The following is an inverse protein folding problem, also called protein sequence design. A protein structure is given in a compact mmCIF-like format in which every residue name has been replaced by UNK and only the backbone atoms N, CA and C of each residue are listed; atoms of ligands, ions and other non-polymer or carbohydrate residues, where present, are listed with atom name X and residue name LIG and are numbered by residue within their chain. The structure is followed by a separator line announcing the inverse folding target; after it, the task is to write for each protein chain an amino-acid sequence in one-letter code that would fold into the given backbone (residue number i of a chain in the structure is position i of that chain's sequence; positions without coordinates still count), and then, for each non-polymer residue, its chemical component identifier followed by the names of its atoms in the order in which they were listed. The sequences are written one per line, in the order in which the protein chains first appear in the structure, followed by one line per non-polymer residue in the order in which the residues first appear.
data_IF_380174288639
#
_entry.id   IF_380174288639
#
_cell.length_a   1.000
_cell.length_b   1.000
_cell.length_c   1.000
_cell.angle_alpha   90.00
_cell.angle_beta   90.00
_cell.angle_gamma   90.00
#
_symmetry.space_group_name_H-M   'P 1'
#
loop_
_entity.id
_entity.type
_entity.pdbx_description
1 polymer ?
#
# COMPACT_ATOMS: atom_id res chain seq x y z
N UNK A 1 -1.76 1.59 6.09
CA UNK A 1 -2.93 2.58 5.93
C UNK A 1 -3.19 3.45 5.39
N UNK A 2 -3.37 4.01 4.29
CA UNK A 2 -3.49 5.54 3.53
C UNK A 2 -5.20 6.13 3.83
N UNK A 3 -4.84 7.35 4.09
CA UNK A 3 -6.43 8.45 4.40
C UNK A 3 -6.12 9.27 2.87
N UNK A 4 -7.25 9.20 1.99
CA UNK A 4 -7.63 10.16 0.84
C UNK A 4 -8.09 11.02 1.98
N UNK A 5 -7.88 12.49 1.83
CA UNK A 5 -8.87 13.79 2.01
C UNK A 5 -9.09 14.60 0.84
N UNK A 6 -10.49 14.75 0.83
CA UNK A 6 -10.73 15.39 0.07
C UNK A 6 -11.20 16.98 0.91
N UNK A 7 -10.91 18.07 0.46
CA UNK A 7 -11.37 19.22 1.14
C UNK A 7 -11.35 20.60 -0.09
N UNK A 8 -12.90 21.00 0.38
CA UNK A 8 -12.57 22.67 -0.27
C UNK A 8 -11.53 23.50 0.36
N UNK A 9 -11.05 24.29 -0.46
CA UNK A 9 -10.50 25.62 0.17
C UNK A 9 -11.53 26.53 0.81
N UNK A 10 -11.13 27.25 2.05
CA UNK A 10 -12.09 28.10 2.64
C UNK A 10 -11.58 29.52 2.50
N UNK A 11 -12.04 30.13 1.33
CA UNK A 11 -12.09 31.49 1.44
C UNK A 11 -13.59 32.06 0.78
N UNK A 12 -14.37 31.64 1.89
CA UNK A 12 -15.81 32.64 0.92
C UNK A 12 -16.25 33.53 2.29
N UNK A 13 -16.03 34.78 1.94
CA UNK A 13 -16.44 35.86 2.44
C UNK A 13 -17.93 36.24 1.83
N UNK A 14 -19.03 35.57 2.20
CA UNK A 14 -20.16 35.42 2.95
C UNK A 14 -20.87 36.17 2.23
N UNK A 15 -21.30 36.63 0.56
CA UNK A 15 -21.65 37.20 -0.16
C UNK A 15 -21.79 36.76 -1.85
N UNK A 16 -22.55 35.59 -1.50
CA UNK A 16 -22.58 35.36 -3.59
C UNK A 16 -22.14 33.70 -3.84
N UNK A 17 -22.71 32.70 -3.35
CA UNK A 17 -21.92 31.55 -3.86
C UNK A 17 -21.82 31.41 -5.46
N UNK A 18 -20.78 31.27 -5.84
CA UNK A 18 -20.73 30.52 -7.58
C UNK A 18 -21.19 29.19 -7.86
N UNK A 19 -21.60 28.84 -6.54
CA UNK A 19 -21.61 27.54 -6.11
C UNK A 19 -23.53 27.25 -6.25
N UNK A 20 -24.38 28.20 -5.98
CA UNK A 20 -25.50 28.76 -6.56
C UNK A 20 -25.75 28.44 -7.76
N UNK A 21 -25.55 29.19 -8.55
CA UNK A 21 -25.24 28.85 -9.57
C UNK A 21 -24.94 27.45 -10.67
N UNK A 22 -23.79 26.76 -9.92
CA UNK A 22 -23.48 25.44 -10.48
C UNK A 22 -25.06 24.34 -9.87
N UNK A 23 -25.24 24.74 -9.14
CA UNK A 23 -26.44 23.85 -8.41
C UNK A 23 -27.46 24.44 -9.41
N UNK A 24 -27.50 25.30 -10.18
CA UNK A 24 -29.12 25.54 -11.02
C UNK A 24 -28.74 24.42 -12.20
N UNK A 25 -27.38 23.86 -12.62
CA UNK A 25 -27.34 23.22 -13.87
C UNK A 25 -26.95 21.74 -13.08
N UNK A 26 -28.27 20.81 -12.65
CA UNK A 26 -27.89 19.51 -12.82
C UNK A 26 -26.66 18.63 -13.68
N UNK A 27 -26.77 18.92 -14.68
CA UNK A 27 -25.63 18.35 -15.28
C UNK A 27 -24.27 18.53 -15.20
N UNK A 28 -23.73 19.28 -14.18
CA UNK A 28 -22.33 19.69 -13.53
C UNK A 28 -22.05 19.30 -12.14
N UNK A 29 -23.44 18.52 -11.78
CA UNK A 29 -23.21 17.95 -9.98
C UNK A 29 -22.50 16.57 -10.39
N UNK A 30 -22.48 16.25 -11.27
CA UNK A 30 -21.97 14.27 -11.92
C UNK A 30 -20.57 14.22 -12.07
N UNK A 31 -19.57 15.30 -12.03
CA UNK A 31 -18.56 15.25 -13.11
C UNK A 31 -16.93 15.55 -12.34
N UNK A 32 -17.19 15.52 -10.52
CA UNK A 32 -15.77 15.34 -10.52
C UNK A 32 -15.44 13.97 -10.34
N UNK A 33 -14.52 13.42 -10.97
CA UNK A 33 -14.52 11.88 -10.87
C UNK A 33 -12.76 11.90 -10.54
N UNK A 34 -12.89 10.95 -9.56
CA UNK A 34 -10.95 10.38 -9.53
C UNK A 34 -10.55 9.52 -9.47
N UNK A 35 -9.31 9.16 -9.61
CA UNK A 35 -8.90 7.59 -10.09
C UNK A 35 -8.10 7.74 -9.09
N UNK A 36 -7.53 6.02 -8.33
CA UNK A 36 -6.92 6.04 -7.38
C UNK A 36 -6.00 5.25 -8.08
N UNK A 37 -4.65 4.90 -8.06
CA UNK A 37 -3.54 4.55 -9.06
C UNK A 37 -2.52 4.10 -8.07
N UNK A 38 -2.06 2.84 -8.07
CA UNK A 38 -1.08 2.30 -7.43
C UNK A 38 0.46 2.68 -7.73
N UNK A 39 1.58 2.84 -7.48
CA UNK A 39 2.44 3.26 -7.94
C UNK A 39 3.18 2.63 -8.62
N UNK A 40 3.28 1.35 -8.69
CA UNK A 40 3.70 0.26 -9.63
C UNK A 40 2.97 -0.59 -10.68
N UNK A 41 1.73 -0.01 -10.47
CA UNK A 41 0.77 -0.54 -11.44
C UNK A 41 -0.23 0.59 -12.33
N UNK A 42 0.23 0.16 -13.66
CA UNK A 42 -0.17 1.12 -15.14
C UNK A 42 -2.32 0.76 -15.04
N UNK A 43 -2.40 -0.03 -13.80
CA UNK A 43 -3.89 0.24 -13.87
C UNK A 43 -4.17 1.64 -12.74
N UNK A 44 -5.33 1.80 -12.99
CA UNK A 44 -6.23 2.62 -12.66
C UNK A 44 -7.56 2.42 -12.33
N UNK A 45 -7.79 2.65 -11.34
CA UNK A 45 -9.82 2.39 -10.93
C UNK A 45 -10.31 2.93 -11.95
N UNK A 46 -11.75 2.53 -12.16
CA UNK A 46 -13.04 3.27 -12.92
C UNK A 46 -12.89 5.03 -11.95
N UNK A 47 -13.42 5.45 -12.50
CA UNK A 47 -14.19 6.88 -11.95
C UNK A 47 -14.54 6.50 -11.04
N UNK A 48 -14.17 7.34 -9.86
CA UNK A 48 -15.02 7.30 -8.72
C UNK A 48 -15.64 8.86 -8.44
N UNK A 49 -16.81 9.04 -8.22
CA UNK A 49 -17.46 9.64 -7.70
C UNK A 49 -16.80 11.19 -5.93
N UNK A 50 -16.69 12.28 -6.41
CA UNK A 50 -16.55 12.54 -4.94
C UNK A 50 -17.50 12.33 -3.78
N UNK A 51 -18.23 11.36 -3.80
CA UNK A 51 -19.38 11.34 -2.67
C UNK A 51 -19.65 9.51 -2.91
N UNK A 52 -18.72 9.06 -3.75
CA UNK A 52 -17.98 7.64 -3.26
C UNK A 52 -18.07 7.15 -2.06
N UNK A 53 -19.04 5.94 -2.22
CA UNK A 53 -19.25 4.91 -0.72
C UNK A 53 -17.83 4.19 -0.49
N UNK A 54 -17.80 4.15 1.14
CA UNK A 54 -16.30 2.95 1.26
C UNK A 54 -16.98 1.52 0.00
N UNK A 55 -17.70 1.16 -0.17
CA UNK A 55 -17.55 0.38 -0.85
C UNK A 55 -17.50 0.71 -2.34
N UNK A 56 -17.74 1.61 -2.73
CA UNK A 56 -17.67 1.82 -4.63
C UNK A 56 -15.66 2.14 -4.27
N UNK A 57 -15.62 2.53 -3.43
CA UNK A 57 -13.76 3.07 -3.22
C UNK A 57 -13.08 1.17 -2.94
N UNK A 58 -14.03 0.25 -1.71
CA UNK A 58 -13.31 -0.60 -2.01
C UNK A 58 -13.09 -1.92 -3.24
N UNK A 59 -14.36 -1.65 -3.65
CA UNK A 59 -14.63 -2.80 -4.92
C UNK A 59 -13.77 -1.87 -6.53
N UNK A 60 -13.90 -0.79 -6.38
CA UNK A 60 -13.15 -0.17 -7.42
C UNK A 60 -11.41 -0.51 -7.50
N UNK A 61 -11.00 -0.52 -6.03
CA UNK A 61 -9.75 -1.00 -5.71
C UNK A 61 -9.51 -2.49 -5.58
N UNK A 62 -10.37 -3.18 -5.42
CA UNK A 62 -10.30 -4.69 -5.96
C UNK A 62 -10.44 -5.13 -7.00
N UNK A 63 -10.87 -4.31 -7.88
CA UNK A 63 -10.66 -4.85 -9.32
C UNK A 63 -9.58 -4.59 -10.15
N UNK A 64 -8.72 -3.82 -9.86
CA UNK A 64 -7.63 -3.46 -9.83
C UNK A 64 -6.20 -4.20 -9.04
N UNK A 65 -7.19 -4.91 -8.75
CA UNK A 65 -5.92 -6.34 -7.97
C UNK A 65 -5.36 -5.85 -6.55
N UNK A 66 -5.75 -4.62 -6.34
CA UNK A 66 -5.23 -4.27 -4.81
C UNK A 66 -5.84 -5.42 -3.55
N UNK A 67 -4.74 -5.61 -2.47
CA UNK A 67 -5.19 -6.58 -1.13
C UNK A 67 -5.89 -5.36 -0.56
N UNK A 68 -7.16 -4.89 -0.52
CA UNK A 68 -7.47 -3.82 0.44
C UNK A 68 -8.45 -4.87 1.65
N UNK A 69 -8.64 -4.34 2.70
CA UNK A 69 -9.03 -5.05 3.84
C UNK A 69 -10.14 -4.33 4.10
N UNK A 70 -9.94 -3.36 4.70
CA UNK A 70 -11.32 -2.28 4.29
C UNK A 70 -11.11 -1.08 3.61
N UNK A 71 -12.74 -0.30 3.70
CA UNK A 71 -12.35 1.21 3.76
C UNK A 71 -13.15 1.86 4.66
N UNK A 72 -13.25 2.61 5.08
CA UNK A 72 -13.77 3.55 5.64
C UNK A 72 -14.26 4.59 5.19
N UNK A 73 -15.14 5.36 5.22
CA UNK A 73 -15.51 6.64 5.63
C UNK A 73 -15.84 7.64 6.31
N UNK A 74 -15.62 8.89 6.34
CA UNK A 74 -16.15 9.89 7.41
C UNK A 74 -15.90 11.39 6.32
N UNK A 75 -17.20 11.96 7.29
CA UNK A 75 -17.36 13.39 6.80
C UNK A 75 -16.61 14.31 7.55
N UNK A 76 -15.77 14.70 6.94
CA UNK A 76 -14.58 15.95 7.73
C UNK A 76 -15.19 17.17 7.42
N UNK A 77 -16.08 18.27 6.73
CA UNK A 77 -16.77 19.43 6.79
C UNK A 77 -17.98 19.05 6.28
N UNK A 78 -18.13 19.54 5.68
CA UNK A 78 -19.71 19.76 4.95
C UNK A 78 -20.29 18.68 3.75
N UNK A 79 -20.95 17.65 4.15
CA UNK A 79 -21.44 16.36 3.45
C UNK A 79 -22.02 16.99 1.68
N UNK A 80 -22.55 18.02 2.38
CA UNK A 80 -23.72 18.12 0.71
C UNK A 80 -22.38 18.94 -0.14
N UNK A 81 -21.08 19.71 0.66
CA UNK A 81 -20.08 19.64 -1.27
C UNK A 81 -19.74 18.83 -0.86
N UNK A 82 -18.95 17.43 -0.99
CA UNK A 82 -18.90 16.24 -1.12
C UNK A 82 -17.03 16.25 0.06
N UNK A 83 -17.30 16.81 1.19
CA UNK A 83 -16.29 17.01 1.63
C UNK A 83 -16.14 15.61 2.81
N UNK A 84 -15.07 14.28 2.31
CA UNK A 84 -15.26 13.77 2.85
C UNK A 84 -13.59 12.83 3.20
N UNK A 85 -13.25 12.04 4.28
CA UNK A 85 -12.01 11.24 3.81
C UNK A 85 -12.15 9.91 3.77
N UNK A 86 -11.66 9.12 3.47
CA UNK A 86 -11.63 7.67 3.21
C UNK A 86 -10.38 7.32 3.94
N UNK A 87 -10.35 5.87 4.61
CA UNK A 87 -9.09 5.61 4.97
C UNK A 87 -8.97 4.01 4.53
N UNK A 88 -7.96 3.60 4.00
CA UNK A 88 -7.68 2.40 3.16
C UNK A 88 -6.89 1.57 3.77
N UNK A 89 -7.52 0.34 4.63
CA UNK A 89 -6.39 -0.48 4.79
C UNK A 89 -5.88 -1.20 4.42
N UNK A 90 -4.74 -1.99 4.29
CA UNK A 90 -4.16 -2.86 3.40
C UNK A 90 -4.64 -4.09 4.36
N UNK A 91 -4.51 -5.43 3.39
CA UNK A 91 -4.28 -7.14 3.98
C UNK A 91 -2.99 -6.73 4.62
N UNK A 92 -2.78 -7.86 6.28
CA UNK A 92 -1.82 -7.59 6.81
C UNK A 92 -0.59 -8.29 5.96
N UNK A 93 -0.58 -9.32 4.87
CA UNK A 93 0.36 -9.53 3.67
C UNK A 93 0.82 -8.59 2.92
N UNK A 94 0.32 -7.73 3.14
CA UNK A 94 0.33 -6.61 1.64
C UNK A 94 1.79 -6.25 1.91
N UNK A 95 2.62 -6.40 2.82
CA UNK A 95 3.55 -5.41 3.08
C UNK A 95 3.65 -4.03 3.45
N UNK A 96 5.00 -3.50 3.06
CA UNK A 96 4.85 -1.68 2.78
C UNK A 96 4.57 -1.43 1.47
N UNK A 97 3.25 -1.29 1.45
CA UNK A 97 2.38 -0.77 0.07
C UNK A 97 2.84 0.79 0.10
N UNK A 98 3.58 1.04 -1.52
CA UNK A 98 3.91 1.76 -1.68
C UNK A 98 2.32 3.33 -1.90
N UNK A 99 2.44 4.64 -1.76
CA UNK A 99 1.64 5.40 -1.79
C UNK A 99 0.68 5.91 -2.77
N UNK A 100 -0.54 5.08 -2.59
CA UNK A 100 -1.70 5.27 -4.29
C UNK A 100 -1.27 6.91 -4.52
N UNK A 101 -1.50 7.07 -6.15
CA UNK A 101 -1.74 8.16 -6.32
C UNK A 101 -3.13 8.24 -6.68
N UNK A 102 -3.82 9.75 -6.84
CA UNK A 102 -4.78 10.36 -7.45
C UNK A 102 -4.70 11.22 -8.66
N UNK A 103 -5.44 10.76 -8.99
CA UNK A 103 -5.75 11.82 -10.34
C UNK A 103 -7.29 12.14 -10.63
N UNK A 104 -7.54 13.49 -10.51
CA UNK A 104 -8.86 14.05 -10.76
C UNK A 104 -9.02 14.42 -12.20
N UNK A 105 -9.41 14.28 -12.92
CA UNK A 105 -10.39 14.99 -14.23
C UNK A 105 -11.90 15.95 -14.39
N UNK A 106 -10.99 17.12 -14.57
CA UNK A 106 -12.77 17.70 -14.88
C UNK A 106 -12.89 17.22 -16.32
N UNK A 107 -14.34 17.10 -16.59
CA UNK A 107 -14.53 16.46 -18.11
C UNK A 107 -14.56 18.03 -18.85
N UNK A 108 -14.33 19.55 -18.62
CA UNK A 108 -14.27 19.98 -19.55
C UNK A 108 -12.91 20.43 -19.85
N UNK A 109 -12.96 19.94 -21.29
CA UNK A 109 -10.71 20.50 -22.14
C UNK A 109 -11.16 21.94 -21.88
N UNK A 110 -12.07 22.42 -21.52
CA UNK A 110 -12.03 23.79 -21.68
C UNK A 110 -11.75 24.96 -20.69
N UNK A 111 -12.14 24.24 -19.64
CA UNK A 111 -11.64 24.20 -17.98
C UNK A 111 -10.06 24.96 -18.18
N UNK A 112 -10.05 26.13 -18.02
CA UNK A 112 -8.54 26.39 -17.19
C UNK A 112 -8.12 26.30 -15.94
N UNK A 113 -6.73 26.06 -15.62
CA UNK A 113 -6.38 24.93 -14.27
C UNK A 113 -6.72 26.10 -12.98
N UNK A 114 -8.08 26.86 -13.02
CA UNK A 114 -8.70 27.50 -11.93
C UNK A 114 -9.86 26.94 -11.54
N UNK A 115 -10.17 25.66 -11.27
CA UNK A 115 -10.82 25.02 -10.32
C UNK A 115 -11.11 25.69 -9.20
N UNK A 116 -12.23 26.16 -8.95
CA UNK A 116 -12.68 26.74 -7.58
C UNK A 116 -12.72 25.62 -6.39
N UNK A 117 -11.57 24.97 -6.12
CA UNK A 117 -11.69 24.83 -4.68
C UNK A 117 -12.21 23.13 -4.89
N UNK A 118 -12.01 22.08 -4.93
CA UNK A 118 -11.47 21.04 -4.62
C UNK A 118 -9.80 19.99 -4.45
N UNK A 119 -9.53 20.32 -3.47
CA UNK A 119 -8.09 19.39 -3.62
C UNK A 119 -8.37 18.07 -2.29
N UNK A 120 -7.95 17.06 -2.93
CA UNK A 120 -7.63 15.81 -3.06
C UNK A 120 -6.28 15.53 -2.79
N UNK A 121 -6.02 15.07 -1.34
CA UNK A 121 -4.46 14.54 -0.73
C UNK A 121 -4.48 13.38 -0.29
N UNK A 122 -3.76 12.63 -0.26
CA UNK A 122 -3.26 11.12 0.31
C UNK A 122 -1.98 11.42 1.24
N UNK A 123 -2.17 10.79 2.24
CA UNK A 123 -1.59 10.79 3.29
C UNK A 123 -0.85 8.99 3.78
N UNK A 124 -0.34 8.57 4.53
CA UNK A 124 0.40 7.63 4.97
C UNK A 124 -0.16 7.62 6.40
N UNK A 125 -0.98 7.14 6.98
CA UNK A 125 -1.48 6.74 8.25
C UNK A 125 -0.45 6.12 9.01
N UNK A 126 -0.35 4.66 8.27
CA UNK A 126 0.72 3.60 9.25
C UNK A 126 1.89 3.46 8.03
N UNK A 127 2.51 2.91 8.02
CA UNK A 127 3.38 2.38 7.40
C UNK A 127 3.52 0.82 7.30
N UNK A 128 3.33 -0.01 6.39
CA UNK A 128 3.66 -1.36 6.44
C UNK A 128 4.48 -2.09 7.25
N UNK A 129 4.44 -3.61 7.39
CA UNK A 129 5.41 -4.17 8.21
C UNK A 129 6.26 -4.52 7.04
N UNK A 130 7.55 -4.66 6.93
CA UNK A 130 8.83 -5.07 6.24
C UNK A 130 9.58 -5.82 7.36
N UNK A 131 9.87 -6.95 6.89
CA UNK A 131 11.34 -7.91 7.61
C UNK A 131 12.60 -6.70 7.43
N UNK A 132 13.82 -6.91 8.56
CA UNK A 132 14.55 -6.35 8.26
C UNK A 132 15.49 -6.37 9.38
N UNK A 133 16.70 -6.47 9.65
CA UNK A 133 17.80 -6.56 10.41
C UNK A 133 18.66 -7.73 10.08
N UNK A 134 19.15 -8.46 11.35
CA UNK A 134 19.73 -9.30 10.92
C UNK A 134 19.95 -10.45 12.03
N UNK A 135 20.40 -12.25 11.40
CA UNK A 135 20.22 -13.21 12.48
C UNK A 135 21.43 -13.97 12.44
N UNK A 136 21.73 -14.93 12.92
CA UNK A 136 22.71 -16.00 13.34
C UNK A 136 21.80 -17.43 13.35
N UNK A 137 22.78 -18.43 13.05
CA UNK A 137 22.25 -19.41 13.13
C UNK A 137 23.06 -20.18 13.92
N UNK A 138 23.15 -21.71 14.68
CA UNK A 138 23.06 -22.14 15.76
C UNK A 138 23.58 -23.28 16.04
N UNK A 139 24.44 -23.99 15.79
CA UNK A 139 24.71 -25.43 15.75
C UNK A 139 25.22 -26.51 16.79
N UNK A 140 24.77 -26.88 17.51
CA UNK A 140 25.79 -28.14 18.76
C UNK A 140 26.51 -26.81 19.34
N UNK A 141 26.38 -25.62 19.61
CA UNK A 141 26.86 -24.56 20.74
C UNK A 141 27.52 -23.47 19.90
N UNK A 142 27.81 -24.01 18.34
CA UNK A 142 28.28 -22.83 17.38
C UNK A 142 27.58 -21.90 16.42
N UNK A 143 27.65 -20.86 16.54
CA UNK A 143 26.73 -19.84 15.74
C UNK A 143 27.75 -19.42 14.65
N UNK A 144 26.78 -18.83 13.22
CA UNK A 144 27.53 -17.98 12.33
C UNK A 144 27.43 -16.97 12.81
N UNK A 145 28.55 -16.39 11.66
CA UNK A 145 28.16 -14.23 11.84
C UNK A 145 26.94 -13.77 11.53
N UNK A 146 26.65 -13.17 11.88
CA UNK A 146 25.13 -12.60 11.67
C UNK A 146 25.43 -12.29 10.58
N UNK A 147 23.97 -12.74 10.15
CA UNK A 147 23.59 -12.34 8.44
C UNK A 147 22.23 -11.80 7.93
N UNK A 148 22.36 -11.24 7.13
CA UNK A 148 21.42 -10.03 6.82
C UNK A 148 20.33 -10.80 6.47
N UNK A 149 18.84 -10.34 7.05
CA UNK A 149 17.72 -11.16 6.82
C UNK A 149 17.08 -11.29 5.21
N UNK A 150 17.79 -10.83 4.19
CA UNK A 150 17.79 -11.39 2.79
C UNK A 150 18.65 -12.07 2.23
N UNK A 151 19.84 -12.89 3.04
CA UNK A 151 20.83 -12.97 2.95
C UNK A 151 20.47 -14.22 1.50
N UNK A 152 21.88 -13.90 0.96
CA UNK A 152 21.33 -15.13 -0.75
C UNK A 152 21.72 -16.72 0.25
N UNK A 153 21.51 -17.60 -0.78
CA UNK A 153 21.22 -18.99 -0.69
C UNK A 153 22.49 -19.26 -0.91
N UNK A 154 23.45 -18.62 -1.52
CA UNK A 154 25.03 -18.98 -1.56
C UNK A 154 26.05 -19.00 -0.24
N UNK A 155 25.18 -16.97 -0.01
CA UNK A 155 26.08 -17.14 1.30
C UNK A 155 25.95 -17.69 2.19
N UNK A 156 24.39 -18.01 2.80
CA UNK A 156 23.90 -18.71 3.66
C UNK A 156 24.43 -20.01 3.82
N UNK A 157 24.68 -20.89 2.52
CA UNK A 157 25.38 -21.88 2.32
C UNK A 157 27.22 -22.13 3.03
N UNK A 158 27.64 -20.80 2.73
CA UNK A 158 29.03 -20.76 2.60
C UNK A 158 29.51 -20.82 4.66
N UNK A 159 28.50 -19.88 4.82
CA UNK A 159 28.40 -19.56 6.29
C UNK A 159 27.96 -21.14 7.00
N UNK A 160 26.97 -21.51 6.55
CA UNK A 160 26.33 -23.07 7.55
C UNK A 160 27.77 -24.06 7.26
N UNK A 161 28.07 -24.29 5.90
CA UNK A 161 29.06 -25.07 5.74
C UNK A 161 30.57 -25.44 6.48
N UNK A 162 30.92 -23.73 6.92
CA UNK A 162 31.52 -24.04 8.50
C UNK A 162 31.56 -24.42 9.63
N UNK A 163 30.02 -24.81 9.73
CA UNK A 163 29.67 -25.10 11.35
C UNK A 163 29.23 -26.77 11.19
N UNK A 164 28.43 -26.92 10.08
CA UNK A 164 27.84 -28.42 9.68
C UNK A 164 29.03 -29.26 8.46
N UNK A 165 29.58 -28.55 8.10
CA UNK A 165 30.18 -29.53 6.82
C UNK A 165 29.16 -29.26 5.55
N UNK A 166 29.09 -30.11 4.57
CA UNK A 166 28.30 -30.34 3.10
C UNK A 166 26.82 -30.02 3.25
N UNK A 167 26.62 -28.99 3.08
CA UNK A 167 25.25 -28.11 2.84
C UNK A 167 24.66 -27.98 1.33
N UNK A 168 23.27 -28.01 1.32
CA UNK A 168 22.88 -27.30 0.12
C UNK A 168 21.60 -26.13 0.76
N UNK A 169 21.78 -25.12 0.24
CA UNK A 169 20.43 -24.16 0.50
C UNK A 169 19.68 -23.60 -0.71
N UNK A 170 18.67 -23.61 -0.65
CA UNK A 170 17.42 -22.92 -1.34
C UNK A 170 17.02 -21.83 -0.68
N UNK A 171 16.86 -20.49 -1.72
CA UNK A 171 15.76 -20.05 -0.95
C UNK A 171 14.49 -19.32 -1.71
N UNK A 172 13.41 -19.59 -1.29
CA UNK A 172 11.99 -18.90 -1.73
C UNK A 172 11.73 -17.24 -1.14
N UNK A 173 11.12 -16.63 -1.88
CA UNK A 173 10.43 -15.65 -1.70
C UNK A 173 11.71 -13.98 -2.73
N UNK A 174 11.23 -13.03 -2.40
CA UNK A 174 10.42 -12.65 -1.33
C UNK A 174 8.93 -12.24 -1.07
N UNK A 175 8.32 -12.24 -0.12
CA UNK A 175 6.96 -12.18 0.18
C UNK A 175 7.12 -10.75 0.07
N UNK A 176 5.50 -10.23 0.01
CA UNK A 176 4.92 -8.84 0.48
C UNK A 176 6.15 -8.21 1.25
N UNK A 177 6.01 -8.52 2.79
CA UNK A 177 6.88 -8.22 3.67
C UNK A 177 8.34 -8.49 3.45
N UNK A 178 8.78 -8.72 2.09
CA UNK A 178 10.23 -8.47 2.14
C UNK A 178 11.22 -9.87 3.03
N UNK A 179 9.91 -11.25 3.10
CA UNK A 179 10.10 -12.37 3.93
C UNK A 179 11.15 -13.62 3.22
N UNK A 180 11.61 -14.19 3.66
CA UNK A 180 12.47 -15.27 3.04
C UNK A 180 11.97 -16.73 3.69
N UNK A 181 11.99 -17.69 3.11
CA UNK A 181 12.42 -19.29 3.75
C UNK A 181 13.68 -19.88 2.88
N UNK A 182 14.52 -20.37 3.69
CA UNK A 182 15.36 -21.34 3.20
C UNK A 182 15.50 -22.50 3.46
N UNK A 183 15.70 -23.59 2.74
CA UNK A 183 15.53 -24.89 3.12
C UNK A 183 16.78 -25.24 2.80
N UNK A 184 17.33 -25.84 3.90
CA UNK A 184 18.68 -26.28 4.38
C UNK A 184 19.03 -27.75 4.20
N UNK A 185 19.32 -28.84 3.27
CA UNK A 185 19.52 -30.39 3.15
C UNK A 185 21.06 -30.29 3.87
N UNK A 186 21.17 -31.36 4.65
CA UNK A 186 22.33 -31.84 5.24
C UNK A 186 23.19 -33.00 3.93
N UNK A 187 24.01 -32.92 3.31
CA UNK A 187 24.58 -33.59 2.27
C UNK A 187 25.17 -34.43 2.84
N UNK A 188 26.03 -34.61 3.89
CA UNK A 188 26.85 -35.35 4.56
C UNK A 188 26.21 -36.40 5.34
N UNK A 189 26.23 -37.66 5.74
CA UNK A 189 25.42 -39.11 6.25
C UNK A 189 25.45 -38.83 7.84
N UNK A 190 25.26 -37.38 8.46
CA UNK A 190 25.16 -37.20 9.61
C UNK A 190 24.25 -38.22 10.93
N UNK A 191 23.48 -38.69 9.90
CA UNK A 191 22.37 -39.84 10.61
C UNK A 191 21.48 -38.44 11.26
N UNK A 192 20.84 -38.62 12.60
CA UNK A 192 19.90 -37.94 13.17
C UNK A 192 20.25 -36.48 13.50
N UNK A 193 20.46 -35.22 12.86
CA UNK A 193 20.86 -33.62 13.27
C UNK A 193 20.30 -33.12 13.94
N UNK A 194 20.77 -32.49 14.98
CA UNK A 194 20.09 -32.15 15.67
C UNK A 194 19.53 -30.69 15.08
N UNK A 195 18.29 -29.70 15.61
CA UNK A 195 17.85 -28.68 14.74
C UNK A 195 18.97 -27.63 15.23
N UNK A 196 18.74 -26.82 13.56
CA UNK A 196 19.51 -25.32 14.24
C UNK A 196 18.59 -24.26 14.78
N UNK A 197 19.01 -23.30 15.24
CA UNK A 197 18.42 -22.34 16.05
C UNK A 197 18.83 -21.15 15.62
N UNK A 198 18.25 -20.14 16.00
CA UNK A 198 18.38 -18.83 15.45
C UNK A 198 18.38 -18.15 16.59
#
# INVERSE_FOLDING_TARGET
VFKLTQTMPFDWNGTTSPCSDIALNPALTDHVTYHVTPPAAHERTTPLLNTASNTDVYDALKKININVEAVTRETIGDAANGEFAWTITFNQEAGDVDQLTVYYSALDEDYNDDLPGGQISISTVVNGNVFSGNFSLTFNGKSTPAMAFDISAVDMESNLARLVGNVEVSRSGPTFQKGHEWLVTFLDPLGNVSPLAV
#
